data_IF_664472008850
#
_entry.id   IF_664472008850
#
_cell.length_a   1.000
_cell.length_b   1.000
_cell.length_c   1.000
_cell.angle_alpha   90.00
_cell.angle_beta   90.00
_cell.angle_gamma   90.00
#
_symmetry.space_group_name_H-M   'P 1'
#
loop_
_entity.id
_entity.type
_entity.pdbx_description
1 polymer ?
#
# COMPACT_ATOMS: atom_id res chain seq x y z
N UNK A 1 18.63 -4.74 3.67
CA UNK A 1 17.55 -5.04 3.37
C UNK A 1 17.00 -6.07 3.82
N UNK A 2 15.94 -6.04 3.82
CA UNK A 2 15.17 -7.46 4.92
C UNK A 2 15.05 -8.84 4.57
N UNK A 3 15.80 -9.72 4.80
CA UNK A 3 15.38 -11.05 4.49
C UNK A 3 13.75 -11.58 4.40
N UNK A 4 12.80 -10.77 5.20
CA UNK A 4 11.39 -11.24 4.78
C UNK A 4 10.50 -11.07 3.37
N UNK A 5 11.17 -10.26 2.17
CA UNK A 5 10.93 -10.21 1.10
C UNK A 5 11.14 -11.66 0.39
N UNK A 6 12.40 -12.47 1.11
CA UNK A 6 12.90 -13.52 0.21
C UNK A 6 11.30 -15.11 0.70
N UNK A 7 10.92 -14.80 1.34
CA UNK A 7 10.18 -15.76 2.20
C UNK A 7 8.87 -16.28 1.53
N UNK A 8 8.04 -15.79 0.52
CA UNK A 8 7.02 -15.21 0.18
C UNK A 8 5.84 -16.54 0.09
N UNK A 9 4.78 -16.20 1.15
CA UNK A 9 3.88 -17.49 0.86
C UNK A 9 3.16 -17.27 -0.59
N UNK A 10 2.82 -18.20 -1.34
CA UNK A 10 1.96 -18.35 -2.47
C UNK A 10 0.57 -17.42 -2.33
N UNK A 11 -0.18 -17.38 -3.44
CA UNK A 11 -1.51 -16.32 -2.85
C UNK A 11 -2.31 -17.16 -2.92
N UNK A 12 -3.16 -17.18 -1.83
CA UNK A 12 -4.36 -17.81 -1.58
C UNK A 12 -5.12 -17.73 -2.62
N UNK A 13 -6.34 -19.06 -2.87
CA UNK A 13 -7.46 -18.58 -3.89
C UNK A 13 -8.41 -17.27 -3.88
N UNK A 14 -8.42 -16.83 -2.71
CA UNK A 14 -8.82 -15.43 -2.32
C UNK A 14 -7.76 -14.37 -2.83
N UNK A 15 -6.51 -14.19 -2.97
CA UNK A 15 -6.08 -13.05 -3.21
C UNK A 15 -5.73 -13.46 -4.84
N UNK A 16 -5.62 -14.27 -5.39
CA UNK A 16 -5.45 -14.59 -7.05
C UNK A 16 -7.05 -13.87 -7.75
N UNK A 17 -8.00 -14.10 -6.72
CA UNK A 17 -9.78 -13.75 -7.34
C UNK A 17 -9.61 -12.10 -7.12
N UNK A 18 -9.12 -11.36 -5.70
CA UNK A 18 -8.83 -9.89 -5.60
C UNK A 18 -8.21 -9.15 -6.88
N UNK A 19 -6.97 -10.23 -6.88
CA UNK A 19 -5.88 -9.76 -8.26
C UNK A 19 -6.81 -9.40 -9.41
N UNK A 20 -6.97 -10.43 -10.37
CA UNK A 20 -8.43 -10.53 -11.24
C UNK A 20 -9.01 -9.42 -11.47
N UNK A 21 -10.03 -9.73 -10.08
CA UNK A 21 -10.93 -8.52 -9.52
C UNK A 21 -10.56 -7.28 -10.24
N UNK A 22 -9.11 -6.29 -9.27
CA UNK A 22 -8.69 -5.32 -9.38
C UNK A 22 -8.33 -5.09 -10.71
N UNK A 23 -7.38 -6.16 -11.47
CA UNK A 23 -6.59 -5.76 -12.53
C UNK A 23 -7.98 -5.76 -13.92
N UNK A 24 -8.71 -6.47 -13.96
CA UNK A 24 -9.53 -6.40 -15.28
C UNK A 24 -11.42 -5.63 -15.26
N UNK A 25 -11.53 -5.59 -13.53
CA UNK A 25 -12.85 -5.62 -13.60
C UNK A 25 -12.67 -3.96 -13.04
N UNK A 26 -11.83 -3.54 -12.10
CA UNK A 26 -11.75 -2.16 -11.43
C UNK A 26 -10.18 -1.31 -11.98
N UNK A 27 -9.78 -1.69 -13.24
CA UNK A 27 -8.81 -0.87 -13.89
C UNK A 27 -7.78 -0.26 -13.03
N UNK A 28 -7.62 -1.17 -11.96
CA UNK A 28 -6.15 -0.77 -10.77
C UNK A 28 -5.49 -1.16 -11.45
N UNK A 29 -4.26 -0.80 -11.28
CA UNK A 29 -2.90 -1.09 -11.84
C UNK A 29 -2.14 -1.99 -10.72
N UNK A 30 -2.10 -2.66 -10.45
CA UNK A 30 -1.50 -3.87 -9.76
C UNK A 30 -0.66 -4.85 -9.87
N UNK A 31 0.76 -4.93 -9.89
CA UNK A 31 1.75 -6.33 -10.30
C UNK A 31 1.31 -7.34 -9.88
N UNK A 32 1.47 -8.21 -10.34
CA UNK A 32 1.26 -9.59 -10.07
C UNK A 32 2.03 -10.20 -9.30
N UNK A 33 3.31 -9.37 -8.79
CA UNK A 33 4.47 -9.87 -7.81
C UNK A 33 3.83 -9.27 -6.72
N UNK A 34 3.42 -8.37 -6.62
CA UNK A 34 2.80 -7.23 -5.49
C UNK A 34 2.23 -8.51 -4.40
N UNK A 35 2.65 -8.96 -3.49
CA UNK A 35 1.68 -9.07 -2.20
C UNK A 35 0.47 -8.97 -1.51
N UNK A 36 -0.50 -9.00 -1.55
CA UNK A 36 -1.48 -7.85 -0.83
C UNK A 36 -2.34 -9.25 -0.02
N UNK A 37 -2.37 -9.09 1.61
CA UNK A 37 -3.00 -9.52 2.18
C UNK A 37 -4.52 -9.71 2.05
N UNK A 38 -5.19 -10.52 1.75
CA UNK A 38 -6.59 -10.94 1.46
C UNK A 38 -7.89 -10.12 2.23
N UNK A 39 -7.28 -9.52 3.65
CA UNK A 39 -8.03 -8.58 3.82
C UNK A 39 -7.60 -7.20 4.30
N UNK A 40 -6.22 -6.49 3.58
CA UNK A 40 -5.99 -5.15 3.01
C UNK A 40 -7.02 -4.74 2.72
N UNK A 41 -7.64 -3.30 2.67
CA UNK A 41 -8.85 -2.75 2.26
C UNK A 41 -8.26 -2.07 1.21
N UNK A 42 -7.99 -2.14 -0.10
CA UNK A 42 -7.63 -1.47 -1.57
C UNK A 42 -9.08 -0.18 -1.84
N UNK A 43 -8.96 0.96 -1.85
CA UNK A 43 -10.20 1.19 -2.45
C UNK A 43 -11.19 0.99 -3.41
N UNK A 44 -11.79 0.94 -3.76
CA UNK A 44 -12.92 0.65 -4.42
C UNK A 44 -13.83 1.43 -4.98
N UNK A 45 -14.01 2.48 -4.46
CA UNK A 45 -14.36 4.07 -4.94
C UNK A 45 -13.98 4.39 -5.91
N UNK A 46 -12.85 4.81 -6.00
CA UNK A 46 -11.55 4.85 -7.17
C UNK A 46 -10.59 4.10 -7.52
N UNK A 47 -10.95 2.89 -8.06
CA UNK A 47 -9.97 1.67 -7.94
C UNK A 47 -9.05 2.25 -9.67
N UNK A 48 -9.05 3.06 -10.19
CA UNK A 48 -8.51 3.34 -11.50
C UNK A 48 -7.30 4.63 -10.80
N UNK A 49 -7.27 4.95 -9.76
CA UNK A 49 -6.31 5.54 -8.78
C UNK A 49 -5.29 4.62 -8.51
N UNK A 50 -5.46 3.27 -8.31
CA UNK A 50 -4.56 2.42 -7.38
C UNK A 50 -3.55 1.78 -8.35
N UNK A 51 -2.43 2.48 -8.02
CA UNK A 51 -0.47 2.04 -8.05
C UNK A 51 -0.05 0.84 -7.40
N UNK A 52 -0.14 0.05 -8.04
CA UNK A 52 1.07 -0.79 -6.71
C UNK A 52 1.99 -1.54 -7.68
N UNK A 53 3.10 -1.42 -7.41
CA UNK A 53 4.45 -1.47 -8.25
C UNK A 53 4.73 -3.41 -7.71
N UNK A 54 5.92 -3.46 -8.39
CA UNK A 54 6.59 -5.22 -8.18
C UNK A 54 7.31 -5.24 -6.39
N UNK A 55 6.80 -6.22 -6.36
CA UNK A 55 7.35 -6.65 -4.73
C UNK A 55 6.66 -5.95 -3.61
N UNK A 56 5.65 -5.04 -3.87
CA UNK A 56 5.15 -4.71 -2.87
C UNK A 56 4.71 -5.41 -1.96
N UNK A 57 4.92 -5.05 -0.83
CA UNK A 57 3.82 -5.92 0.42
C UNK A 57 2.79 -5.23 1.18
N UNK A 58 1.64 -5.77 1.03
CA UNK A 58 0.97 -4.90 2.03
C UNK A 58 0.27 -5.52 2.99
N UNK A 59 0.48 -5.46 4.54
CA UNK A 59 -0.25 -6.26 5.57
C UNK A 59 -1.08 -6.01 5.92
N UNK A 60 -2.06 -6.76 6.77
CA UNK A 60 -3.26 -7.05 6.85
C UNK A 60 -3.95 -6.05 7.11
N UNK A 61 -5.01 -5.97 7.08
CA UNK A 61 -6.02 -4.79 7.67
C UNK A 61 -5.61 -3.25 7.01
N UNK A 62 -4.10 -2.63 6.18
CA UNK A 62 -3.56 -1.93 5.92
C UNK A 62 -4.89 -1.20 4.92
N UNK A 63 -4.70 0.02 4.89
CA UNK A 63 -5.79 1.03 4.28
C UNK A 63 -4.90 1.66 3.00
N UNK A 64 -5.27 1.54 1.96
CA UNK A 64 -4.66 2.56 1.02
C UNK A 64 -5.66 2.77 0.18
N UNK A 65 -5.86 4.30 0.37
CA UNK A 65 -7.32 5.13 -0.02
C UNK A 65 -6.72 6.14 -1.33
N UNK A 66 -7.53 6.29 -2.03
CA UNK A 66 -8.06 7.18 -3.28
C UNK A 66 -8.75 7.81 -3.14
N UNK A 67 -10.00 8.27 -2.17
CA UNK A 67 -10.77 8.70 -2.54
C UNK A 67 -11.05 9.57 -1.08
N UNK A 68 -11.27 10.67 -0.95
CA UNK A 68 -12.13 11.25 0.20
C UNK A 68 -13.16 12.01 0.38
N UNK A 69 -14.52 11.45 0.59
CA UNK A 69 -15.61 12.53 -0.67
C UNK A 69 -16.13 13.39 0.35
N UNK A 70 -15.35 13.34 1.81
CA UNK A 70 -15.76 14.62 2.41
C UNK A 70 -14.94 16.11 2.15
N UNK A 71 -14.01 15.96 0.81
CA UNK A 71 -13.31 16.48 0.62
C UNK A 71 -13.39 17.01 -1.48
N UNK A 72 -14.57 15.72 -1.45
CA UNK A 72 -14.65 15.64 -3.10
C UNK A 72 -13.22 15.47 -3.74
N UNK A 73 -12.30 14.49 -3.06
CA UNK A 73 -11.19 14.19 -4.06
C UNK A 73 -11.06 12.99 -4.20
N UNK A 74 -10.30 12.34 -5.23
CA UNK A 74 -10.33 11.45 -6.17
C UNK A 74 -8.85 11.53 -6.76
N UNK A 75 -7.93 11.25 -6.01
CA UNK A 75 -6.68 10.84 -6.40
C UNK A 75 -5.55 10.01 -6.68
N UNK A 76 -4.70 9.59 -7.46
CA UNK A 76 -3.86 8.64 -7.77
C UNK A 76 -3.15 7.94 -6.24
N UNK A 77 -3.05 7.29 -5.57
CA UNK A 77 -2.13 6.32 -4.68
C UNK A 77 -1.13 5.64 -5.20
N UNK A 78 0.05 6.13 -5.35
CA UNK A 78 1.47 4.69 -5.55
C UNK A 78 2.02 4.45 -4.60
N UNK A 79 2.13 3.32 -4.86
CA UNK A 79 3.38 2.34 -3.89
C UNK A 79 4.68 1.68 -4.69
N UNK A 80 6.07 2.36 -4.64
CA UNK A 80 6.85 1.85 -5.25
C UNK A 80 7.20 0.77 -4.99
N UNK A 81 8.10 0.11 -5.54
CA UNK A 81 8.55 -1.33 -5.74
C UNK A 81 9.28 -1.66 -4.51
N UNK A 82 8.90 -2.53 -4.11
CA UNK A 82 9.89 -3.69 -2.77
C UNK A 82 9.41 -2.82 -1.75
N UNK A 83 8.68 -1.55 -1.61
CA UNK A 83 7.58 -1.37 -0.28
C UNK A 83 7.49 -2.18 0.39
N UNK A 84 7.13 -1.74 1.94
CA UNK A 84 6.73 -3.02 2.95
C UNK A 84 5.08 -2.12 3.37
N UNK A 85 4.18 -1.52 3.64
CA UNK A 85 3.25 -1.52 4.05
C UNK A 85 2.71 -2.47 5.53
N UNK A 86 2.79 -1.85 6.39
CA UNK A 86 2.82 -2.93 7.93
C UNK A 86 1.32 -2.72 8.20
N UNK A 87 0.72 -3.70 8.63
CA UNK A 87 -0.69 -4.07 9.13
C UNK A 87 -1.36 -2.88 9.76
N UNK A 88 -2.80 -2.73 9.45
CA UNK A 88 -3.41 -1.48 9.63
C UNK A 88 -2.83 -0.32 9.54
N UNK A 89 -1.79 0.13 8.55
CA UNK A 89 -1.37 1.12 8.31
C UNK A 89 -2.28 1.63 7.13
N UNK A 90 -2.62 3.29 7.33
CA UNK A 90 -3.43 4.07 6.68
C UNK A 90 -2.50 4.75 5.57
N UNK A 91 -2.81 4.72 4.39
CA UNK A 91 -2.01 5.51 2.81
C UNK A 91 -3.70 6.38 2.80
N UNK A 92 -3.19 7.58 3.02
CA UNK A 92 -4.08 8.84 2.28
C UNK A 92 -4.00 8.96 0.95
N UNK A 93 -5.17 9.82 0.72
CA UNK A 93 -5.50 9.33 -1.20
C UNK A 93 -4.24 10.61 -1.25
N UNK A 94 -3.85 10.14 -2.51
CA UNK A 94 -3.03 11.00 -3.30
C UNK A 94 -1.37 11.30 -2.94
N UNK A 95 -0.78 9.86 -2.04
CA UNK A 95 -0.08 10.17 -1.39
C UNK A 95 0.85 8.83 -2.50
N UNK A 96 2.19 9.19 -2.69
CA UNK A 96 2.76 8.77 -3.56
C UNK A 96 4.37 8.11 -2.65
N UNK A 97 4.27 6.41 -2.10
CA UNK A 97 5.13 5.88 -1.50
C UNK A 97 6.55 5.81 -2.36
N UNK A 98 7.72 5.59 -2.65
CA UNK A 98 9.18 5.80 -3.18
C UNK A 98 8.87 3.96 -3.22
N UNK A 99 10.26 3.79 -3.69
CA UNK A 99 10.56 2.49 -3.54
C UNK A 99 11.21 2.32 -2.49
N UNK A 100 11.51 0.71 -2.15
CA UNK A 100 12.33 0.07 -0.67
C UNK A 100 11.41 1.13 0.63
N UNK A 101 10.91 1.69 0.58
CA UNK A 101 10.33 2.46 1.74
C UNK A 101 9.32 0.98 2.78
N UNK A 102 9.46 1.37 4.16
CA UNK A 102 8.51 0.75 5.39
C UNK A 102 7.72 1.51 5.90
N UNK A 103 6.75 1.26 5.74
CA UNK A 103 5.70 1.59 6.56
C UNK A 103 5.11 1.12 7.95
N UNK A 104 5.17 1.77 9.15
CA UNK A 104 5.59 0.90 10.56
C UNK A 104 3.75 0.21 10.23
N UNK A 105 3.26 -0.42 11.16
CA UNK A 105 1.95 -1.02 11.46
C UNK A 105 1.23 -0.16 12.11
N UNK A 106 0.24 0.48 11.98
CA UNK A 106 -0.46 1.70 12.04
C UNK A 106 -0.51 2.58 11.93
N UNK A 107 0.86 2.85 11.10
CA UNK A 107 0.83 4.62 10.88
C UNK A 107 -0.09 4.88 10.10
N UNK A 108 0.01 6.40 9.78
CA UNK A 108 -1.19 7.16 9.06
C UNK A 108 -0.40 8.46 8.26
N UNK A 109 -0.24 7.84 7.34
CA UNK A 109 0.82 8.71 5.75
C UNK A 109 -0.19 9.09 5.23
N UNK A 110 0.49 10.57 5.05
CA UNK A 110 -0.71 11.59 4.78
C UNK A 110 0.12 12.33 3.89
N UNK A 111 1.43 12.33 3.75
CA UNK A 111 2.08 13.14 2.50
C UNK A 111 3.03 12.20 1.43
N UNK A 112 3.57 12.57 0.99
CA UNK A 112 5.13 11.30 0.27
C UNK A 112 5.80 11.06 0.72
N UNK A 113 6.49 9.66 0.92
CA UNK A 113 7.39 9.14 1.18
C UNK A 113 8.38 8.89 0.43
N UNK A 114 9.50 9.84 0.60
CA UNK A 114 10.74 9.25 -0.52
C UNK A 114 11.62 7.77 -0.42
N UNK A 115 12.14 7.64 -1.25
CA UNK A 115 12.40 5.94 -1.77
C UNK A 115 13.62 5.62 -0.73
N UNK A 116 13.28 4.48 -0.17
CA UNK A 116 14.54 4.27 1.05
C UNK A 116 13.81 4.38 2.27
N UNK A 117 13.12 5.43 2.31
CA UNK A 117 12.46 6.07 3.99
C UNK A 117 11.94 4.97 4.66
N UNK A 118 12.00 5.15 5.77
CA UNK A 118 11.01 4.20 6.69
C UNK A 118 10.21 4.95 7.61
N UNK A 119 8.78 5.07 8.07
CA UNK A 119 7.97 6.04 8.52
C UNK A 119 7.14 5.45 9.49
N UNK A 120 6.83 5.76 10.98
CA UNK A 120 5.65 5.26 12.00
C UNK A 120 5.00 6.59 12.25
N UNK A 121 3.94 6.18 12.93
CA UNK A 121 3.36 7.14 13.91
C UNK A 121 1.81 7.58 12.82
N UNK A 122 1.25 8.29 13.94
CA UNK A 122 -0.27 9.15 12.98
C UNK A 122 0.03 10.77 13.40
N UNK A 123 0.08 11.75 12.71
CA UNK A 123 0.48 11.03 11.78
C UNK A 123 2.17 10.54 11.49
N UNK A 124 2.63 9.92 10.04
CA UNK A 124 3.77 9.30 9.99
C UNK A 124 4.81 10.33 9.89
N UNK A 125 6.03 9.92 10.47
CA UNK A 125 6.72 11.01 10.74
C UNK A 125 8.08 9.76 10.48
N UNK A 126 9.74 10.24 9.70
CA UNK A 126 10.66 9.19 10.07
C UNK A 126 10.84 8.95 11.38
N UNK A 127 10.74 7.50 10.96
CA UNK A 127 11.08 6.03 11.88
C UNK A 127 12.04 6.79 13.25
N UNK A 128 13.11 7.42 12.56
CA UNK A 128 14.17 7.90 14.13
C UNK A 128 13.79 8.94 14.97
N UNK A 129 12.31 9.70 14.51
CA UNK A 129 11.88 10.28 15.67
C UNK A 129 11.41 9.26 16.76
N UNK A 130 10.85 8.33 16.67
CA UNK A 130 10.72 7.47 18.12
C UNK A 130 11.86 6.91 18.46
N UNK A 131 12.96 6.61 17.97
CA UNK A 131 14.21 5.74 18.27
C UNK A 131 14.74 6.04 19.81
#
# INVERSE_FOLDING_TARGET
MDRSIANRPSKSMRQIYQYLVRRYFWGSTVAWSAWIAATALIDRTFPSGIEISDRVWIGPFALVLTHDMSRGMYLATRIGARSVIGARAVIMPGVTIGEDCVVDPGAVVSRDVPSGQRVAGNPARPWREFA
#
